data_IF_686297475237
#
_entry.id   IF_686297475237
#
_cell.length_a   1.000
_cell.length_b   1.000
_cell.length_c   1.000
_cell.angle_alpha   90.00
_cell.angle_beta   90.00
_cell.angle_gamma   90.00
#
_symmetry.space_group_name_H-M   'P 1'
#
loop_
_entity.id
_entity.type
_entity.pdbx_description
1 polymer ?
#
# COMPACT_ATOMS: atom_id res chain seq x y z
N UNK A 1 24.43 71.56 -52.24
CA UNK A 1 23.31 70.85 -52.24
C UNK A 1 23.41 69.66 -50.98
N UNK A 2 22.45 69.00 -50.12
CA UNK A 2 22.22 68.58 -49.06
C UNK A 2 21.60 67.54 -49.36
N UNK A 3 22.88 66.20 -49.03
CA UNK A 3 22.18 64.75 -49.31
C UNK A 3 21.53 63.99 -47.93
N UNK A 4 20.41 63.72 -47.58
CA UNK A 4 19.46 63.20 -46.57
C UNK A 4 19.95 61.85 -46.28
N UNK A 5 20.73 61.39 -45.26
CA UNK A 5 20.96 60.22 -45.12
C UNK A 5 19.44 59.58 -43.69
N UNK A 6 18.88 58.55 -44.75
CA UNK A 6 17.69 57.47 -43.80
C UNK A 6 18.76 56.61 -43.19
N UNK A 7 18.47 56.88 -42.00
CA UNK A 7 18.68 56.19 -40.80
C UNK A 7 17.55 54.54 -40.75
N UNK A 8 17.70 53.77 -41.27
CA UNK A 8 16.55 52.22 -41.42
C UNK A 8 16.74 51.71 -39.63
N UNK A 9 16.49 52.04 -38.71
CA UNK A 9 16.36 51.28 -37.54
C UNK A 9 15.84 49.79 -37.70
N UNK A 10 16.54 48.74 -37.50
CA UNK A 10 15.90 47.51 -37.55
C UNK A 10 15.62 46.74 -36.16
N UNK A 11 14.37 46.91 -35.70
CA UNK A 11 13.48 46.73 -34.69
C UNK A 11 14.06 45.17 -33.90
N UNK A 12 15.03 44.41 -33.70
CA UNK A 12 15.25 43.40 -33.49
C UNK A 12 14.11 43.09 -31.99
N UNK A 13 12.88 42.46 -32.76
CA UNK A 13 12.06 41.89 -32.02
C UNK A 13 12.94 40.13 -30.97
N UNK A 14 13.50 40.02 -29.98
CA UNK A 14 13.69 39.10 -29.38
C UNK A 14 12.51 38.39 -28.89
N UNK A 15 12.05 37.26 -29.01
CA UNK A 15 11.21 36.02 -29.12
C UNK A 15 11.87 35.79 -27.54
N UNK A 16 11.55 35.69 -26.83
CA UNK A 16 12.01 34.95 -25.56
C UNK A 16 11.02 33.57 -25.79
N UNK A 17 11.74 32.56 -26.12
CA UNK A 17 11.29 31.41 -26.56
C UNK A 17 11.23 31.08 -25.03
N UNK A 18 10.08 31.11 -23.62
CA UNK A 18 9.70 30.31 -22.62
C UNK A 18 10.41 29.01 -22.87
N UNK A 19 11.06 28.67 -22.46
CA UNK A 19 10.70 26.82 -21.87
C UNK A 19 10.64 26.78 -21.58
N UNK A 20 8.80 25.98 -21.36
CA UNK A 20 8.09 25.30 -20.59
C UNK A 20 8.55 24.09 -20.52
N UNK A 21 9.71 23.96 -19.60
CA UNK A 21 10.11 22.91 -18.85
C UNK A 21 9.05 21.48 -18.33
N UNK A 22 8.26 20.36 -18.40
CA UNK A 22 7.23 20.13 -18.22
C UNK A 22 7.58 19.61 -16.74
N UNK A 23 7.07 20.23 -15.72
CA UNK A 23 7.31 19.39 -14.70
C UNK A 23 7.51 18.36 -14.09
N UNK A 24 8.99 17.64 -13.61
CA UNK A 24 8.98 16.42 -12.53
C UNK A 24 7.89 15.90 -12.90
N UNK A 25 7.55 14.68 -13.05
CA UNK A 25 6.64 13.66 -12.56
C UNK A 25 6.35 13.68 -11.17
N UNK A 26 5.60 13.01 -10.26
CA UNK A 26 4.86 13.26 -8.86
C UNK A 26 5.83 11.98 -8.78
N UNK A 27 6.40 11.52 -7.36
CA UNK A 27 6.95 10.48 -7.23
C UNK A 27 6.21 9.80 -6.40
N UNK A 28 5.19 8.55 -6.29
CA UNK A 28 4.66 7.78 -5.41
C UNK A 28 4.53 6.50 -5.29
N UNK A 29 5.37 6.15 -3.75
CA UNK A 29 5.88 4.87 -3.32
C UNK A 29 4.30 4.38 -2.26
N UNK A 30 4.37 3.12 -2.93
CA UNK A 30 3.34 2.38 -2.53
C UNK A 30 3.49 1.27 -2.41
N UNK A 31 2.93 0.08 -2.01
CA UNK A 31 3.14 -1.03 -1.82
C UNK A 31 2.43 -2.57 -2.36
N UNK A 32 3.41 -3.77 -2.45
CA UNK A 32 2.68 -4.71 -3.55
C UNK A 32 1.07 -4.85 -3.09
N UNK A 33 1.07 -4.81 -1.73
CA UNK A 33 -0.30 -4.90 -1.60
C UNK A 33 -1.64 -3.71 -2.13
N UNK A 34 -1.24 -2.57 -2.24
CA UNK A 34 -1.99 -1.61 -2.92
C UNK A 34 -1.91 -1.79 -4.13
N UNK A 35 -0.96 -1.97 -4.59
CA UNK A 35 -0.83 -2.70 -6.66
C UNK A 35 -1.92 -4.39 -6.57
N UNK A 36 -1.09 -5.23 -5.97
CA UNK A 36 -2.24 -6.74 -6.07
C UNK A 36 -3.57 -6.51 -5.97
N UNK A 37 -3.79 -5.69 -5.01
CA UNK A 37 -5.11 -5.39 -4.69
C UNK A 37 -6.48 -4.42 -5.96
N UNK A 38 -5.49 -4.06 -6.73
CA UNK A 38 -6.25 -3.66 -8.04
C UNK A 38 -5.88 -1.86 -7.75
N UNK A 39 -6.25 -1.43 -6.65
CA UNK A 39 -5.98 0.22 -5.75
C UNK A 39 -5.34 0.71 -6.64
N UNK A 40 -4.33 0.65 -7.35
CA UNK A 40 -3.08 1.28 -7.99
C UNK A 40 -3.58 1.38 -9.52
N UNK A 41 -4.44 0.51 -10.02
CA UNK A 41 -4.80 0.80 -11.34
C UNK A 41 -6.05 1.73 -11.41
N UNK A 42 -6.56 2.16 -10.29
CA UNK A 42 -7.25 3.17 -10.31
C UNK A 42 -6.86 4.95 -10.56
N UNK A 43 -5.71 4.55 -9.99
CA UNK A 43 -4.59 6.31 -10.30
C UNK A 43 -4.30 6.30 -11.50
N UNK A 44 -4.01 5.22 -12.09
CA UNK A 44 -3.73 5.86 -13.48
C UNK A 44 -5.07 5.76 -14.57
N UNK A 45 -5.93 5.36 -14.32
CA UNK A 45 -7.60 5.81 -15.02
C UNK A 45 -8.01 6.69 -14.58
N UNK A 46 -7.70 7.25 -12.86
CA UNK A 46 -8.60 8.37 -12.31
C UNK A 46 -8.30 10.21 -12.14
N UNK A 47 -6.40 9.74 -12.01
CA UNK A 47 -6.12 10.56 -11.62
C UNK A 47 -5.72 11.81 -13.29
N UNK A 48 -5.91 12.86 -13.22
CA UNK A 48 -5.90 13.65 -14.62
C UNK A 48 -4.68 14.73 -13.90
N UNK A 49 -3.88 14.89 -13.26
CA UNK A 49 -2.97 15.76 -12.38
C UNK A 49 -1.38 15.38 -13.28
N UNK A 50 -0.80 15.99 -12.97
CA UNK A 50 0.89 15.55 -12.80
C UNK A 50 0.92 14.22 -13.59
N UNK A 51 2.02 13.75 -14.28
CA UNK A 51 2.42 12.61 -14.20
C UNK A 51 2.72 11.84 -13.31
N UNK A 52 2.24 10.59 -12.83
CA UNK A 52 3.07 10.11 -11.87
C UNK A 52 4.16 9.67 -12.36
N UNK A 53 4.79 8.70 -11.55
CA UNK A 53 5.54 7.31 -11.19
C UNK A 53 5.54 6.95 -10.23
N UNK A 54 5.59 5.51 -10.28
CA UNK A 54 5.44 4.77 -8.92
C UNK A 54 6.63 3.92 -9.01
N UNK A 55 6.59 3.78 -7.48
CA UNK A 55 7.66 2.99 -6.89
C UNK A 55 7.28 1.84 -5.68
N UNK A 56 7.22 0.88 -6.20
CA UNK A 56 6.76 -0.29 -5.15
C UNK A 56 7.31 -1.39 -4.66
N UNK A 57 7.02 -1.19 -2.95
CA UNK A 57 8.15 -2.25 -2.76
C UNK A 57 7.65 -2.50 -1.30
N UNK A 58 8.35 -3.32 -0.35
CA UNK A 58 8.05 -3.37 1.14
C UNK A 58 7.34 -1.96 1.78
N UNK A 59 6.77 -1.86 2.79
CA UNK A 59 6.43 -0.81 3.39
C UNK A 59 7.38 -0.09 4.25
N UNK A 60 8.62 -1.22 4.54
CA UNK A 60 9.72 -0.77 5.21
C UNK A 60 10.47 -0.05 4.38
N UNK A 61 10.72 -0.22 3.16
CA UNK A 61 11.51 0.25 2.27
C UNK A 61 11.05 1.41 1.76
N UNK A 62 9.37 1.20 1.60
CA UNK A 62 8.91 2.74 1.20
C UNK A 62 9.17 3.77 2.27
N UNK A 63 8.99 3.46 3.23
CA UNK A 63 8.72 4.13 4.38
C UNK A 63 10.25 4.98 4.30
N UNK A 64 11.40 4.29 4.26
CA UNK A 64 12.68 4.72 4.31
C UNK A 64 12.93 5.26 3.07
N UNK A 65 12.76 5.32 2.03
CA UNK A 65 13.28 5.73 0.57
C UNK A 65 12.46 7.23 0.65
N UNK A 66 11.08 7.24 1.69
CA UNK A 66 10.31 8.60 1.87
C UNK A 66 10.97 9.71 3.10
N UNK A 67 11.40 8.80 3.98
CA UNK A 67 12.62 9.70 5.11
C UNK A 67 13.46 10.29 4.69
N UNK A 68 14.17 9.56 3.64
CA UNK A 68 15.42 10.52 2.72
C UNK A 68 15.16 10.99 1.73
N UNK A 69 13.52 11.40 1.17
CA UNK A 69 13.47 12.37 0.09
C UNK A 69 13.06 11.83 -0.81
N UNK A 70 13.31 10.78 -1.30
CA UNK A 70 13.23 9.89 -2.62
C UNK A 70 11.60 9.85 -3.43
N UNK A 71 10.70 10.53 -2.29
CA UNK A 71 9.50 10.23 -2.84
C UNK A 71 8.41 11.27 -2.38
N UNK A 72 7.49 12.04 -3.35
CA UNK A 72 6.43 13.35 -2.95
C UNK A 72 5.40 12.67 -1.66
N UNK A 73 5.18 11.57 -2.12
CA UNK A 73 4.04 10.93 -1.62
C UNK A 73 4.14 9.41 -1.66
N UNK A 74 3.71 8.81 -0.18
CA UNK A 74 3.60 7.51 -0.34
C UNK A 74 2.35 6.91 0.34
N UNK A 75 1.66 6.09 -0.01
CA UNK A 75 0.28 5.14 0.13
C UNK A 75 1.35 3.64 1.26
N UNK A 76 0.74 3.63 2.72
CA UNK A 76 1.14 2.65 2.96
C UNK A 76 0.06 2.02 4.01
N UNK A 77 0.63 0.86 4.74
CA UNK A 77 -0.39 -0.06 5.59
C UNK A 77 0.09 -0.60 6.38
N UNK A 78 1.22 0.16 7.02
CA UNK A 78 1.59 -0.26 8.41
C UNK A 78 1.58 0.76 9.36
N UNK A 79 0.94 0.95 10.37
CA UNK A 79 0.45 1.89 11.16
C UNK A 79 1.89 2.15 12.16
N UNK A 80 2.05 1.04 12.79
CA UNK A 80 3.37 1.35 13.20
C UNK A 80 5.13 1.21 12.57
N UNK A 81 5.05 1.35 11.73
CA UNK A 81 6.45 1.52 11.20
C UNK A 81 5.78 3.15 10.35
N UNK A 82 4.80 3.40 10.14
CA UNK A 82 5.12 4.45 9.52
C UNK A 82 4.67 5.58 10.78
N UNK A 83 4.31 5.39 12.34
CA UNK A 83 4.25 6.34 13.18
C UNK A 83 5.92 6.25 13.74
N UNK A 84 7.05 5.03 13.39
CA UNK A 84 8.59 5.22 13.62
C UNK A 84 9.13 5.81 12.71
N UNK A 85 8.95 5.61 11.54
CA UNK A 85 9.92 5.85 10.29
C UNK A 85 9.49 7.41 9.66
N UNK A 86 8.65 7.58 9.38
CA UNK A 86 7.82 9.15 8.98
C UNK A 86 7.56 10.16 10.09
N UNK A 87 7.72 9.85 11.52
CA UNK A 87 7.76 11.17 12.33
C UNK A 87 8.68 12.19 11.88
N UNK A 88 8.46 13.53 11.66
CA UNK A 88 9.17 14.63 11.25
C UNK A 88 9.28 14.80 10.03
N UNK A 89 9.15 13.61 9.27
CA UNK A 89 9.37 13.36 7.54
C UNK A 89 8.20 13.40 7.02
N UNK A 90 7.05 14.15 7.06
CA UNK A 90 5.75 14.11 7.09
C UNK A 90 5.42 15.30 6.78
N UNK A 91 4.12 16.32 6.11
CA UNK A 91 3.68 17.44 6.08
C UNK A 91 2.08 17.27 5.91
N UNK A 92 1.74 16.13 5.56
CA UNK A 92 0.19 15.35 5.67
C UNK A 92 0.01 14.37 5.82
N UNK A 93 -1.17 13.93 6.91
CA UNK A 93 -1.49 12.46 6.61
C UNK A 93 -2.90 12.16 6.50
N UNK A 94 -3.43 11.57 5.76
CA UNK A 94 -4.66 11.29 4.71
C UNK A 94 -5.07 9.75 5.70
N UNK A 95 -5.78 9.28 5.94
CA UNK A 95 -6.57 8.10 5.97
C UNK A 95 -7.40 7.77 5.25
N UNK A 96 -7.51 6.76 4.28
CA UNK A 96 -7.59 6.28 2.78
C UNK A 96 -8.96 5.55 3.35
N UNK A 97 -8.92 3.97 2.88
CA UNK A 97 -9.67 3.19 3.05
C UNK A 97 -8.82 1.90 4.58
N UNK A 98 -9.93 1.13 4.33
CA UNK A 98 -9.33 -0.11 4.92
C UNK A 98 -10.13 -1.37 4.17
N UNK A 99 -9.14 -2.01 3.92
CA UNK A 99 -9.23 -3.50 3.67
C UNK A 99 -9.68 -4.76 5.13
N UNK A 100 -9.50 -5.61 4.76
CA UNK A 100 -9.59 -7.22 5.70
C UNK A 100 -8.44 -7.93 5.49
N UNK A 101 -7.77 -8.07 6.52
CA UNK A 101 -6.92 -9.67 6.16
C UNK A 101 -7.93 -10.66 6.45
N UNK A 102 -7.54 -11.70 5.76
CA UNK A 102 -7.88 -12.82 5.99
C UNK A 102 -6.89 -14.55 6.57
N UNK A 103 -7.24 -15.17 7.11
CA UNK A 103 -6.49 -16.30 7.25
C UNK A 103 -6.72 -17.26 6.52
N UNK A 104 -5.85 -17.65 5.58
CA UNK A 104 -6.47 -18.54 4.78
C UNK A 104 -5.92 -20.04 4.49
N UNK A 105 -6.10 -21.16 4.33
CA UNK A 105 -5.26 -22.04 4.41
C UNK A 105 -6.11 -22.98 3.69
N UNK A 106 -5.61 -24.74 3.65
CA UNK A 106 -6.25 -25.63 3.04
C UNK A 106 -7.44 -25.69 3.27
N UNK A 107 -8.22 -26.58 2.62
CA UNK A 107 -10.11 -26.91 2.84
C UNK A 107 -10.09 -27.58 3.79
N UNK A 108 -9.23 -28.36 4.19
CA UNK A 108 -8.89 -29.65 4.89
C UNK A 108 -8.88 -29.17 6.69
N UNK A 109 -8.70 -27.90 6.75
CA UNK A 109 -8.24 -27.13 7.98
C UNK A 109 -7.57 -27.94 9.17
N UNK A 110 -6.63 -28.42 9.15
CA UNK A 110 -5.92 -29.65 10.31
C UNK A 110 -6.09 -28.67 11.47
N UNK A 111 -5.70 -27.30 11.41
CA UNK A 111 -5.46 -26.54 12.65
C UNK A 111 -7.07 -26.24 13.66
N UNK A 112 -8.03 -26.65 12.47
CA UNK A 112 -9.10 -25.97 13.11
C UNK A 112 -9.22 -24.37 12.85
N UNK A 113 -8.66 -23.39 12.13
CA UNK A 113 -8.96 -22.14 11.82
C UNK A 113 -10.51 -21.25 12.23
N UNK A 114 -10.99 -22.43 11.26
CA UNK A 114 -12.50 -21.97 11.01
C UNK A 114 -13.27 -22.12 12.10
N UNK A 115 -12.87 -22.73 13.28
CA UNK A 115 -13.64 -22.44 14.35
C UNK A 115 -13.24 -21.38 15.42
N UNK A 116 -12.11 -20.93 15.39
CA UNK A 116 -11.53 -19.53 16.06
C UNK A 116 -12.35 -18.65 15.95
N UNK A 117 -12.91 -17.95 17.48
CA UNK A 117 -13.15 -17.16 17.75
C UNK A 117 -12.61 -15.72 17.44
N UNK A 118 -11.42 -15.82 17.61
CA UNK A 118 -10.68 -14.10 17.31
C UNK A 118 -9.47 -15.03 16.24
N UNK A 119 -8.97 -13.86 15.87
CA UNK A 119 -7.46 -14.12 15.26
C UNK A 119 -6.02 -14.81 15.64
N UNK A 120 -6.20 -13.93 16.77
CA UNK A 120 -5.45 -14.92 18.33
C UNK A 120 -5.16 -16.08 18.53
N UNK A 121 -6.65 -16.59 18.41
CA UNK A 121 -6.78 -18.24 18.73
C UNK A 121 -6.91 -19.15 17.10
N UNK A 122 -6.96 -18.57 16.31
CA UNK A 122 -6.73 -18.62 15.20
C UNK A 122 -4.94 -18.84 15.11
N UNK A 123 -4.07 -18.14 15.37
CA UNK A 123 -3.12 -18.22 15.32
C UNK A 123 -2.03 -18.90 16.33
N UNK A 124 -3.23 -19.17 17.26
CA UNK A 124 -3.03 -20.12 18.31
C UNK A 124 -3.17 -21.85 18.00
N UNK A 125 -3.82 -22.05 17.40
CA UNK A 125 -4.02 -22.91 16.58
C UNK A 125 -2.98 -24.01 15.87
N UNK A 126 -2.69 -22.67 14.87
CA UNK A 126 -2.10 -23.00 13.79
C UNK A 126 -0.97 -24.02 14.40
N UNK A 127 -0.22 -22.85 15.66
CA UNK A 127 0.90 -23.48 16.43
C UNK A 127 0.56 -24.24 17.26
N UNK A 128 0.03 -24.75 17.68
CA UNK A 128 -0.93 -25.96 18.68
C UNK A 128 0.01 -26.94 17.95
N UNK A 129 -1.04 -27.43 16.60
CA UNK A 129 -0.52 -28.08 15.89
C UNK A 129 0.02 -28.57 14.42
N UNK A 130 0.83 -27.44 15.30
CA UNK A 130 2.42 -27.11 13.96
C UNK A 130 2.05 -27.60 12.65
N UNK A 131 0.83 -26.73 12.34
CA UNK A 131 0.43 -27.05 10.42
C UNK A 131 1.59 -25.72 9.94
N UNK A 132 1.37 -26.12 8.91
CA UNK A 132 2.23 -25.03 7.97
C UNK A 132 1.97 -23.66 7.55
N UNK A 133 2.84 -22.86 7.67
CA UNK A 133 2.58 -21.56 7.89
C UNK A 133 3.41 -20.87 7.01
N UNK A 134 3.25 -20.19 6.28
CA UNK A 134 3.93 -19.54 4.73
C UNK A 134 4.04 -18.05 5.59
N UNK A 135 5.10 -17.50 6.03
CA UNK A 135 4.76 -15.74 6.00
C UNK A 135 5.47 -14.86 4.78
N UNK A 136 5.31 -14.31 4.38
CA UNK A 136 6.18 -12.92 3.69
C UNK A 136 7.55 -12.77 4.21
N UNK A 137 7.71 -12.57 5.27
CA UNK A 137 9.67 -12.43 5.65
C UNK A 137 10.08 -11.09 5.03
N UNK A 138 9.15 -10.16 4.81
CA UNK A 138 9.93 -8.91 3.61
C UNK A 138 9.47 -7.70 4.03
N UNK A 139 9.04 -7.29 5.70
CA UNK A 139 8.98 -6.34 5.93
C UNK A 139 7.76 -5.52 5.68
N UNK A 140 6.80 -6.52 4.83
CA UNK A 140 5.95 -5.56 4.48
C UNK A 140 4.92 -5.37 5.50
N UNK A 141 3.80 -4.36 5.48
CA UNK A 141 2.46 -4.43 6.34
C UNK A 141 2.11 -5.64 6.33
N UNK A 142 1.64 -6.32 5.76
CA UNK A 142 1.47 -7.74 5.73
C UNK A 142 2.14 -8.42 6.67
N UNK A 143 3.26 -8.84 6.70
CA UNK A 143 4.42 -9.46 7.70
C UNK A 143 4.57 -8.98 8.78
N UNK A 144 4.12 -7.28 9.05
CA UNK A 144 4.01 -6.62 10.42
C UNK A 144 2.59 -6.68 11.22
N UNK A 145 1.86 -7.17 10.65
CA UNK A 145 0.50 -7.41 11.07
C UNK A 145 0.49 -8.90 11.64
N UNK A 146 0.71 -9.70 10.89
CA UNK A 146 1.44 -11.14 11.18
C UNK A 146 1.87 -11.50 12.36
N UNK A 147 3.10 -10.48 12.16
CA UNK A 147 4.14 -11.15 13.91
C UNK A 147 3.52 -10.06 14.94
N UNK A 148 2.82 -9.32 14.98
CA UNK A 148 2.05 -8.58 15.98
C UNK A 148 0.87 -9.83 16.44
N UNK A 149 0.40 -10.66 15.67
CA UNK A 149 -0.92 -11.36 15.60
C UNK A 149 -0.10 -12.46 16.60
N UNK A 150 1.09 -13.19 16.27
CA UNK A 150 1.89 -13.80 16.62
C UNK A 150 1.94 -13.83 18.30
N UNK A 151 2.27 -12.42 18.16
CA UNK A 151 3.47 -12.38 19.44
C UNK A 151 1.87 -11.98 20.52
N UNK A 152 0.68 -11.52 19.90
CA UNK A 152 -0.52 -11.59 21.02
C UNK A 152 -0.94 -13.17 21.07
N UNK A 153 -0.40 -14.24 19.96
CA UNK A 153 -0.60 -15.60 20.92
C UNK A 153 0.11 -15.79 21.60
N UNK A 154 1.51 -14.87 21.91
CA UNK A 154 2.38 -15.66 22.97
C UNK A 154 3.19 -16.59 22.22
N UNK A 155 3.33 -16.58 20.77
CA UNK A 155 3.99 -17.40 19.94
C UNK A 155 5.37 -16.83 19.42
N UNK A 156 6.47 -17.83 19.12
CA UNK A 156 7.48 -16.96 18.64
C UNK A 156 7.94 -18.65 17.88
N UNK A 157 7.38 -18.32 16.19
CA UNK A 157 7.34 -18.88 15.27
C UNK A 157 8.50 -18.96 14.38
N UNK A 158 9.47 -18.01 14.32
CA UNK A 158 10.81 -18.43 13.32
C UNK A 158 11.74 -18.85 14.06
N UNK A 159 12.00 -20.00 13.21
CA UNK A 159 12.65 -21.20 13.19
C UNK A 159 11.95 -22.31 13.64
N UNK A 160 10.85 -22.35 13.29
CA UNK A 160 9.85 -23.50 14.17
C UNK A 160 9.80 -24.24 12.65
N UNK A 161 10.17 -25.40 12.14
CA UNK A 161 10.18 -26.19 10.90
C UNK A 161 8.73 -25.94 10.19
N UNK A 162 7.68 -25.79 10.71
CA UNK A 162 6.16 -25.78 10.28
C UNK A 162 6.26 -23.95 9.90
N UNK A 163 7.29 -22.93 10.08
CA UNK A 163 7.36 -21.71 9.90
C UNK A 163 8.41 -21.38 8.85
N UNK A 164 7.78 -20.85 7.52
CA UNK A 164 8.15 -20.47 6.06
C UNK A 164 8.19 -19.37 5.95
N UNK A 165 9.35 -18.59 5.61
CA UNK A 165 9.52 -17.09 5.44
C UNK A 165 9.76 -17.30 3.49
N UNK A 166 9.11 -16.63 2.90
CA UNK A 166 9.11 -16.75 1.88
C UNK A 166 9.85 -15.63 0.96
N UNK A 167 10.08 -14.60 1.43
CA UNK A 167 10.77 -13.23 1.13
C UNK A 167 10.06 -12.60 -0.04
N UNK A 168 9.15 -12.90 -0.49
CA UNK A 168 8.04 -12.30 -1.47
C UNK A 168 6.98 -11.46 -1.28
N UNK A 169 6.40 -11.36 -2.54
CA UNK A 169 4.71 -10.62 -2.66
C UNK A 169 3.80 -11.60 -2.14
N UNK A 170 2.79 -10.85 -1.63
CA UNK A 170 1.47 -11.27 -1.18
C UNK A 170 1.16 -12.79 -2.56
N UNK A 171 1.39 -12.29 -4.07
CA UNK A 171 0.94 -13.49 -4.64
C UNK A 171 1.30 -14.53 -5.02
N UNK A 172 2.83 -14.37 -4.75
CA UNK A 172 4.10 -15.39 -4.43
C UNK A 172 4.23 -16.14 -3.37
N UNK A 173 3.61 -15.45 -2.17
CA UNK A 173 3.30 -16.04 -0.41
C UNK A 173 2.38 -16.80 -0.72
N UNK A 174 1.03 -16.62 -1.36
CA UNK A 174 0.05 -17.54 -1.35
C UNK A 174 0.03 -18.61 -2.33
N UNK A 175 0.99 -18.93 -3.33
CA UNK A 175 1.03 -19.98 -4.39
C UNK A 175 2.03 -20.87 -3.64
N UNK A 176 3.17 -19.86 -2.83
CA UNK A 176 4.09 -20.99 -2.24
C UNK A 176 2.88 -21.74 -0.80
N UNK A 177 1.80 -20.70 -0.27
CA UNK A 177 1.36 -21.70 0.95
C UNK A 177 0.39 -22.69 0.37
N UNK A 178 -0.22 -22.62 -1.18
CA UNK A 178 -0.78 -23.70 -1.62
C UNK A 178 -0.46 -24.93 -2.10
N UNK A 179 0.97 -24.45 -2.61
CA UNK A 179 2.14 -25.90 -3.26
C UNK A 179 2.30 -26.22 -1.59
N UNK A 180 2.24 -25.91 -0.72
CA UNK A 180 2.82 -26.86 0.65
C UNK A 180 1.41 -27.28 1.38
N UNK A 181 0.67 -27.04 1.49
CA UNK A 181 -1.03 -26.96 2.06
C UNK A 181 -0.26 -26.13 3.43
N UNK A 182 -0.83 -24.98 3.24
CA UNK A 182 -0.05 -24.26 4.64
C UNK A 182 -1.29 -23.05 4.75
N UNK A 183 -1.08 -22.28 6.13
CA UNK A 183 -1.84 -21.11 6.31
C UNK A 183 -1.01 -20.14 5.49
N UNK A 184 -1.93 -19.09 5.27
CA UNK A 184 -0.98 -17.74 5.26
C UNK A 184 -2.03 -16.21 5.81
N UNK A 185 -1.62 -15.24 5.87
CA UNK A 185 -2.19 -13.92 6.17
C UNK A 185 -2.16 -13.27 4.84
N UNK A 186 -3.19 -13.23 4.24
CA UNK A 186 -3.77 -12.45 3.05
C UNK A 186 -4.52 -11.32 3.11
N UNK A 187 -4.40 -10.23 2.33
CA UNK A 187 -5.05 -9.12 2.30
C UNK A 187 -6.16 -9.64 1.52
N UNK A 188 -7.36 -9.52 1.82
CA UNK A 188 -8.31 -9.97 1.40
C UNK A 188 -8.96 -9.36 -0.71
N UNK A 189 -8.79 -8.50 -0.26
CA UNK A 189 -8.55 -7.91 -1.69
C UNK A 189 -7.83 -8.61 -2.92
N UNK A 190 -6.83 -8.50 -2.55
CA UNK A 190 -5.61 -9.05 -3.10
C UNK A 190 -5.58 -10.74 -3.32
N UNK A 191 -5.96 -11.56 -2.25
CA UNK A 191 -6.43 -12.95 -2.49
C UNK A 191 -7.49 -13.34 -3.51
N UNK A 192 -8.72 -12.22 -3.14
CA UNK A 192 -9.90 -12.66 -4.41
C UNK A 192 -10.14 -12.20 -5.46
N UNK A 193 -8.85 -12.04 -6.22
CA UNK A 193 -7.85 -11.36 -7.40
C UNK A 193 -7.51 -12.43 -8.09
N UNK A 194 -6.80 -13.63 -7.31
CA UNK A 194 -5.60 -14.48 -7.58
C UNK A 194 -6.86 -15.44 -8.66
N UNK A 195 -6.45 -16.36 -9.03
CA UNK A 195 -6.88 -17.46 -10.15
C UNK A 195 -7.34 -18.81 -8.22
N UNK A 196 -8.00 -19.61 -8.51
CA UNK A 196 -8.34 -20.81 -7.26
C UNK A 196 -6.98 -21.17 -7.28
N UNK A 197 -6.29 -21.18 -5.92
CA UNK A 197 -5.56 -21.92 -5.64
C UNK A 197 -5.13 -22.85 -4.65
N UNK A 198 -6.56 -23.05 -4.59
CA UNK A 198 -6.84 -24.14 -4.12
C UNK A 198 -7.19 -24.04 -2.50
N UNK A 199 -7.03 -22.90 -1.87
CA UNK A 199 -6.58 -22.10 -0.68
C UNK A 199 -8.41 -21.96 -0.28
N UNK A 200 -8.76 -21.96 0.99
CA UNK A 200 -10.08 -21.13 1.51
C UNK A 200 -9.59 -19.80 2.35
N UNK A 201 -10.67 -19.23 2.63
CA UNK A 201 -10.40 -18.33 3.63
C UNK A 201 -11.22 -18.80 4.57
N UNK A 202 -10.26 -18.78 5.92
CA UNK A 202 -10.82 -19.83 6.81
C UNK A 202 -11.58 -18.61 7.75
N UNK A 203 -10.88 -17.37 8.26
CA UNK A 203 -11.08 -16.47 9.12
C UNK A 203 -10.84 -15.22 8.79
N UNK A 204 -11.63 -14.54 9.12
CA UNK A 204 -11.90 -12.95 8.77
C UNK A 204 -12.90 -12.16 10.00
N UNK A 205 -13.23 -12.53 11.07
CA UNK A 205 -14.51 -11.90 11.48
C UNK A 205 -13.60 -11.21 12.67
N UNK A 206 -12.30 -10.36 12.93
CA UNK A 206 -11.65 -9.96 13.90
C UNK A 206 -11.44 -8.40 13.25
N UNK A 207 -11.61 -7.46 14.56
CA UNK A 207 -11.06 -6.28 14.19
C UNK A 207 -9.56 -6.31 13.92
N UNK A 208 -8.88 -6.83 14.69
CA UNK A 208 -7.42 -7.17 14.76
C UNK A 208 -6.87 -7.37 13.17
N UNK A 209 -7.98 -7.80 12.46
CA UNK A 209 -7.46 -8.45 10.73
C UNK A 209 -8.18 -7.24 9.98
N UNK A 210 -8.00 -5.93 10.31
CA UNK A 210 -8.65 -4.48 9.84
C UNK A 210 -7.11 -4.21 9.35
N UNK A 211 -6.80 -3.50 7.73
CA UNK A 211 -5.77 -3.47 7.41
C UNK A 211 -6.57 -2.03 6.72
N UNK A 212 -5.34 -0.69 7.46
CA UNK A 212 -5.64 0.11 7.16
C UNK A 212 -5.02 1.32 6.26
N UNK A 213 -5.13 1.67 5.52
CA UNK A 213 -4.37 2.26 4.31
C UNK A 213 -4.50 4.19 4.91
N UNK A 214 -2.83 4.66 4.64
CA UNK A 214 -2.66 5.64 4.70
C UNK A 214 -1.59 6.53 3.98
N UNK A 215 -2.02 7.38 3.55
CA UNK A 215 -1.33 8.53 2.27
C UNK A 215 -0.86 9.65 2.69
N UNK A 216 0.66 9.66 2.73
CA UNK A 216 1.44 10.64 3.16
C UNK A 216 1.93 11.69 2.42
N UNK A 217 2.22 13.03 2.47
CA UNK A 217 3.10 13.87 2.00
C UNK A 217 3.91 13.74 2.25
N UNK A 218 4.87 13.96 2.17
CA UNK A 218 6.46 13.45 2.24
C UNK A 218 6.95 15.18 2.36
N UNK A 219 7.71 15.25 3.36
CA UNK A 219 8.67 16.61 3.67
C UNK A 219 9.83 16.87 3.27
N UNK A 220 9.52 17.59 1.99
CA UNK A 220 10.79 17.81 0.83
C UNK A 220 11.59 19.48 0.92
N UNK A 221 12.60 19.84 0.90
CA UNK A 221 12.31 20.89 1.38
C UNK A 221 12.63 21.85 -0.14
N UNK A 222 12.13 21.15 -1.06
CA UNK A 222 11.11 21.94 -2.52
C UNK A 222 9.81 20.46 -2.60
N UNK A 223 9.06 20.77 -2.36
CA UNK A 223 7.44 19.98 -2.39
C UNK A 223 7.25 19.94 -3.52
N UNK A 224 7.13 18.85 -4.47
CA UNK A 224 6.07 18.73 -5.56
C UNK A 224 5.06 19.63 -5.26
N UNK A 225 4.94 20.53 -6.28
CA UNK A 225 3.57 21.17 -6.39
C UNK A 225 2.18 20.26 -6.81
N UNK A 226 2.11 19.50 -7.05
CA UNK A 226 1.37 18.52 -7.03
C UNK A 226 0.62 17.22 -5.94
N UNK A 227 1.57 17.62 -4.99
CA UNK A 227 1.48 16.77 -4.54
C UNK A 227 0.24 16.84 -3.08
N UNK A 228 -0.07 17.84 -3.03
CA UNK A 228 -1.20 18.07 -1.84
C UNK A 228 -2.28 17.92 -2.68
N UNK A 229 -2.09 18.22 -4.20
CA UNK A 229 -3.47 18.08 -5.11
C UNK A 229 -4.11 16.73 -5.02
N UNK A 230 -2.86 15.47 -5.48
CA UNK A 230 -2.99 14.49 -5.54
C UNK A 230 -3.45 13.85 -3.82
N UNK A 231 -2.88 14.33 -2.74
CA UNK A 231 -3.73 13.75 -1.58
C UNK A 231 -5.40 13.92 -1.58
N UNK A 232 -5.33 15.43 -1.83
CA UNK A 232 -7.26 15.60 -2.19
C UNK A 232 -7.52 15.14 -2.98
N UNK A 233 -7.50 14.73 -4.25
CA UNK A 233 -8.04 14.28 -5.14
C UNK A 233 -8.29 12.33 -4.26
N UNK A 234 -7.43 11.82 -4.24
CA UNK A 234 -7.02 10.66 -3.25
C UNK A 234 -8.24 10.47 -2.14
N UNK A 235 -8.00 11.04 -1.21
CA UNK A 235 -9.44 11.64 -0.31
C UNK A 235 -10.85 11.57 -1.14
N UNK A 236 -10.89 12.20 -2.47
CA UNK A 236 -12.27 11.81 -2.73
C UNK A 236 -12.06 11.09 -3.63
N UNK A 237 -11.86 11.46 -5.27
CA UNK A 237 -12.43 10.48 -6.49
C UNK A 237 -12.02 8.77 -6.35
N UNK A 238 -10.53 8.48 -5.77
CA UNK A 238 -9.94 7.45 -5.48
C UNK A 238 -10.71 6.56 -4.56
N UNK A 239 -10.44 7.54 -3.40
CA UNK A 239 -11.30 6.98 -1.70
C UNK A 239 -12.90 5.91 -2.91
N UNK A 240 -13.84 7.19 -2.78
CA UNK A 240 -14.32 6.47 -3.63
C UNK A 240 -14.56 5.80 -4.44
N UNK A 241 -13.88 5.87 -5.55
CA UNK A 241 -14.07 4.37 -6.29
C UNK A 241 -13.42 2.77 -6.12
N UNK A 242 -12.72 2.98 -4.73
CA UNK A 242 -12.22 1.98 -4.01
C UNK A 242 -13.45 1.68 -3.36
N UNK A 243 -14.19 2.01 -2.33
CA UNK A 243 -14.92 2.18 -1.91
C UNK A 243 -16.39 2.04 -2.72
N UNK A 244 -16.62 1.67 -3.80
CA UNK A 244 -17.26 1.23 -4.52
C UNK A 244 -16.88 -0.50 -5.17
N UNK A 245 -15.93 -0.48 -4.91
CA UNK A 245 -15.70 -1.90 -5.02
C UNK A 245 -15.77 -3.14 -4.33
N UNK A 246 -16.17 -4.50 -4.70
CA UNK A 246 -16.79 -5.59 -4.33
C UNK A 246 -16.35 -6.65 -3.92
N UNK A 247 -16.01 -7.31 -3.31
CA UNK A 247 -15.55 -8.67 -3.25
C UNK A 247 -16.31 -9.86 -3.99
N UNK A 248 -15.92 -11.07 -4.67
CA UNK A 248 -16.95 -12.01 -5.33
C UNK A 248 -18.23 -12.38 -5.05
N UNK A 249 -18.34 -12.23 -3.25
CA UNK A 249 -19.50 -12.44 -2.61
C UNK A 249 -20.26 -11.16 -2.00
N UNK A 250 -19.91 -9.98 -2.80
CA UNK A 250 -21.18 -8.80 -2.80
C UNK A 250 -20.23 -7.54 -1.71
N UNK A 251 -19.62 -8.50 -1.13
CA UNK A 251 -19.39 -7.78 0.20
C UNK A 251 -18.10 -6.53 -0.26
N UNK A 252 -17.91 -5.25 0.89
CA UNK A 252 -17.28 -4.54 0.26
C UNK A 252 -15.62 -4.95 0.58
N UNK A 253 -15.26 -4.47 -0.70
CA UNK A 253 -13.93 -4.65 -0.93
C UNK A 253 -12.99 -4.07 0.06
N UNK A 254 -13.50 -2.62 0.47
CA UNK A 254 -12.76 -1.63 1.34
C UNK A 254 -13.98 -0.66 2.25
N UNK A 255 -13.41 -0.51 3.15
CA UNK A 255 -14.20 0.18 4.30
C UNK A 255 -13.68 1.78 4.48
N UNK A 256 -14.81 2.57 4.47
CA UNK A 256 -14.47 3.84 4.82
C UNK A 256 -13.66 3.85 6.25
N UNK A 257 -12.49 4.71 6.21
CA UNK A 257 -11.84 4.87 6.98
C UNK A 257 -12.39 6.67 7.62
N UNK A 258 -12.65 6.99 9.02
CA UNK A 258 -12.97 8.34 9.29
C UNK A 258 -11.73 9.16 9.80
N UNK A 259 -12.07 10.41 9.13
CA UNK A 259 -10.86 11.27 9.41
C UNK A 259 -10.75 12.14 7.98
N UNK A 260 -10.28 13.25 8.48
CA UNK A 260 -9.66 14.18 7.32
C UNK A 260 -7.87 14.47 7.25
N UNK A 261 -7.36 14.87 6.11
CA UNK A 261 -5.82 14.63 6.42
C UNK A 261 -5.67 15.78 7.33
N UNK A 262 -4.35 15.52 8.29
CA UNK A 262 -3.92 16.22 8.97
C UNK A 262 -2.67 17.00 9.00
N UNK A 263 -2.37 17.79 9.70
CA UNK A 263 -0.98 17.85 9.70
C UNK A 263 0.39 16.74 9.95
N UNK A 264 1.33 16.27 9.38
CA UNK A 264 2.23 15.42 9.79
C UNK A 264 2.81 15.83 10.71
N UNK A 265 2.94 15.33 11.86
CA UNK A 265 4.04 15.14 12.81
C UNK A 265 5.31 15.02 12.95
#
# INVERSE_FOLDING_TARGET
MRGLRRIVGALMCAAMAACTSTPPPLRVGTTYTVQQSGALDLIDSLWTGARVVTVIAPSGQILQAAARGDLDVVITHAPSLEARILAGHAVLRCPLVASRFAIVGPAADPAAVADAQQAVDAFARIARARARFVSRGDSSGTQIKELALWTAARVRPQGAPWYLESGADQTTTLQLAAERGAYALADLPTFTRLPDLGLRVLFTADTLLGNPYTLYVVRLPVPHPAARAFAAWAQGPWREALLARRLPDGSPAFDRRAGACTAGE
#
